data_IF_884299432351
#
_entry.id   IF_884299432351
#
_cell.length_a   1.000
_cell.length_b   1.000
_cell.length_c   1.000
_cell.angle_alpha   90.00
_cell.angle_beta   90.00
_cell.angle_gamma   90.00
#
_symmetry.space_group_name_H-M   'P 1'
#
loop_
_entity.id
_entity.type
_entity.pdbx_description
1 polymer ?
#
# COMPACT_ATOMS: atom_id res chain seq x y z
N UNK A 1 1.80 10.95 1.59
CA UNK A 1 0.51 11.00 1.20
C UNK A 1 -0.63 12.09 1.54
N UNK A 2 -1.81 11.89 1.12
CA UNK A 2 -3.15 13.08 1.41
C UNK A 2 -3.79 12.59 2.93
N UNK A 3 -3.55 11.42 3.35
CA UNK A 3 -3.85 11.58 4.66
C UNK A 3 -2.34 12.04 5.63
N UNK A 4 -1.26 11.58 5.48
CA UNK A 4 -0.30 12.02 6.17
C UNK A 4 -0.68 13.61 6.10
N UNK A 5 -0.52 14.38 5.04
CA UNK A 5 -0.81 15.92 5.18
C UNK A 5 -1.87 16.28 6.55
N UNK A 6 -2.69 15.39 6.20
CA UNK A 6 -4.17 15.69 7.50
C UNK A 6 -3.87 15.48 8.92
N UNK A 7 -2.56 14.20 9.32
CA UNK A 7 -1.93 14.46 10.38
C UNK A 7 -1.00 15.44 10.75
N UNK A 8 -0.05 16.25 10.00
CA UNK A 8 0.38 16.85 9.98
C UNK A 8 0.19 18.61 10.18
N UNK A 9 -1.16 18.26 9.48
CA UNK A 9 -1.94 19.60 9.47
C UNK A 9 -2.88 19.62 11.16
N UNK A 10 -3.25 18.18 11.47
CA UNK A 10 -3.94 18.46 13.24
C UNK A 10 -2.74 18.38 13.69
N UNK A 11 -1.79 18.12 13.79
CA UNK A 11 -0.28 18.20 14.41
C UNK A 11 -0.25 19.67 14.87
N UNK A 12 0.00 20.25 13.61
CA UNK A 12 0.28 21.56 13.57
C UNK A 12 -0.66 22.81 14.21
N UNK A 13 -2.08 22.35 14.52
CA UNK A 13 -3.39 22.92 14.59
C UNK A 13 -3.00 22.72 16.38
N UNK A 14 -2.40 21.41 16.50
CA UNK A 14 -2.80 21.39 18.18
C UNK A 14 -4.20 20.68 18.30
N UNK A 15 -4.99 20.29 17.57
CA UNK A 15 -6.07 19.41 17.65
C UNK A 15 -6.68 18.90 16.50
N UNK A 16 -7.79 18.41 16.85
CA UNK A 16 -9.07 18.38 15.48
C UNK A 16 -10.06 19.09 15.50
N UNK A 17 -10.74 19.48 14.36
CA UNK A 17 -12.15 20.43 14.46
C UNK A 17 -12.84 19.24 14.61
N UNK A 18 -14.29 19.36 14.98
CA UNK A 18 -15.29 18.45 14.30
C UNK A 18 -16.05 18.23 13.88
N UNK A 19 -15.84 19.10 12.25
CA UNK A 19 -15.87 18.38 10.60
C UNK A 19 -14.87 18.99 10.38
N UNK A 20 -14.36 18.58 9.18
CA UNK A 20 -13.70 18.65 7.90
C UNK A 20 -14.51 18.36 6.54
N UNK A 21 -14.84 19.60 6.31
CA UNK A 21 -15.69 20.13 4.78
C UNK A 21 -14.33 19.52 3.57
N UNK A 22 -14.45 18.45 2.36
CA UNK A 22 -13.57 18.09 1.32
C UNK A 22 -14.65 18.45 0.19
N UNK A 23 -13.91 18.70 -0.97
CA UNK A 23 -13.79 18.42 -2.27
C UNK A 23 -14.23 17.15 -2.69
N UNK A 24 -15.04 16.87 -3.54
CA UNK A 24 -15.69 15.98 -4.24
C UNK A 24 -14.23 15.03 -5.35
N UNK A 25 -13.21 14.84 -4.00
CA UNK A 25 -12.14 14.03 -4.46
C UNK A 25 -11.98 12.65 -4.78
N UNK A 26 -11.51 11.81 -5.55
CA UNK A 26 -11.32 10.74 -5.89
C UNK A 26 -10.81 9.17 -4.73
N UNK A 27 -10.38 10.34 -4.02
CA UNK A 27 -9.64 9.71 -2.63
C UNK A 27 -10.20 9.80 -1.70
N UNK A 28 -10.92 10.95 -1.64
CA UNK A 28 -11.92 11.26 -0.08
C UNK A 28 -13.41 10.45 -0.41
N UNK A 29 -13.86 11.18 -1.45
CA UNK A 29 -15.44 10.44 -1.84
C UNK A 29 -15.69 9.50 -2.79
N UNK A 30 -16.59 8.29 -2.56
CA UNK A 30 -16.57 7.46 -3.43
C UNK A 30 -18.05 7.79 -4.04
N UNK A 31 -19.17 7.96 -3.89
CA UNK A 31 -20.33 7.97 -3.78
C UNK A 31 -21.02 8.69 -2.99
N UNK A 32 -22.87 9.59 -3.51
CA UNK A 32 -23.92 9.65 -2.80
C UNK A 32 -24.65 8.54 -2.77
N UNK A 33 -25.67 8.13 -1.75
CA UNK A 33 -26.35 6.62 -1.83
C UNK A 33 -27.45 7.72 -1.21
N UNK A 34 -28.71 7.49 -1.65
CA UNK A 34 -29.97 7.87 -0.81
C UNK A 34 -29.44 9.16 0.63
N UNK A 35 -28.92 10.30 -0.32
CA UNK A 35 -28.93 11.35 0.41
C UNK A 35 -27.02 11.48 1.24
N UNK A 36 -27.15 10.22 1.52
CA UNK A 36 -25.19 9.99 2.17
C UNK A 36 -24.43 9.79 1.74
N UNK A 37 -23.56 10.53 2.05
CA UNK A 37 -21.97 10.54 1.18
C UNK A 37 -21.14 9.34 1.67
N UNK A 38 -20.59 8.66 0.64
CA UNK A 38 -19.84 7.55 1.10
C UNK A 38 -18.27 8.15 0.99
N UNK A 39 -17.50 7.73 2.35
CA UNK A 39 -16.20 7.90 1.82
C UNK A 39 -15.12 6.72 1.77
N UNK A 40 -13.97 7.20 1.04
CA UNK A 40 -13.33 6.01 1.39
C UNK A 40 -12.40 5.24 2.80
N UNK A 41 -12.56 4.35 2.89
CA UNK A 41 -12.48 3.33 4.29
C UNK A 41 -11.33 4.16 4.90
N UNK A 42 -10.33 4.14 4.22
CA UNK A 42 -8.80 4.91 4.48
C UNK A 42 -9.23 6.79 5.31
N UNK A 43 -9.55 7.37 4.98
CA UNK A 43 -10.26 8.67 5.45
C UNK A 43 -11.16 7.95 6.41
N UNK A 44 -12.71 7.35 6.44
CA UNK A 44 -12.86 7.19 7.73
C UNK A 44 -12.64 6.66 9.16
N UNK A 45 -11.21 6.04 8.64
CA UNK A 45 -10.59 5.16 9.52
C UNK A 45 -9.54 6.67 10.41
N UNK A 46 -9.17 7.30 9.60
CA UNK A 46 -8.61 8.52 9.98
C UNK A 46 -9.21 8.97 10.80
N UNK A 47 -10.71 9.64 10.27
CA UNK A 47 -11.87 10.56 10.85
C UNK A 47 -12.24 10.03 12.40
N UNK A 48 -11.97 8.73 12.20
CA UNK A 48 -12.80 7.71 13.70
C UNK A 48 -11.55 7.89 14.29
N UNK A 49 -10.28 7.64 14.16
CA UNK A 49 -9.00 7.80 14.85
C UNK A 49 -8.79 9.25 15.44
N UNK A 50 -9.27 10.41 14.69
CA UNK A 50 -9.10 11.84 15.23
C UNK A 50 -10.52 12.47 15.58
N UNK A 51 -11.41 11.83 15.61
CA UNK A 51 -12.70 12.13 16.51
C UNK A 51 -13.53 13.02 15.32
N UNK A 52 -13.04 13.31 13.87
CA UNK A 52 -13.45 14.51 12.96
C UNK A 52 -15.06 13.80 12.82
N UNK A 53 -15.83 14.51 11.78
CA UNK A 53 -16.87 13.94 11.25
C UNK A 53 -16.33 14.90 9.77
N UNK A 54 -16.32 13.32 8.64
CA UNK A 54 -15.75 14.01 7.10
C UNK A 54 -17.14 14.61 6.63
N UNK A 55 -16.92 15.87 6.01
CA UNK A 55 -18.46 16.78 5.32
C UNK A 55 -17.71 16.86 3.53
N UNK A 56 -18.38 16.78 2.73
CA UNK A 56 -18.27 16.82 1.38
C UNK A 56 -18.96 18.30 0.90
N UNK A 57 -18.20 18.89 0.70
CA UNK A 57 -19.52 20.00 -0.53
C UNK A 57 -20.24 20.03 -1.53
N UNK A 58 -20.85 20.63 -1.40
CA UNK A 58 -22.39 20.08 -2.23
C UNK A 58 -21.96 20.69 -3.83
N UNK A 59 -22.15 19.60 -4.65
CA UNK A 59 -22.02 19.36 -6.32
C UNK A 59 -22.35 21.32 -6.49
N UNK A 60 -21.72 21.91 -7.54
CA UNK A 60 -21.87 23.10 -8.12
C UNK A 60 -21.88 24.24 -7.17
N UNK A 61 -20.96 24.36 -5.74
CA UNK A 61 -21.22 25.21 -4.83
C UNK A 61 -19.51 25.89 -5.24
N UNK A 62 -19.42 26.72 -6.13
CA UNK A 62 -18.47 27.33 -6.32
C UNK A 62 -17.66 28.23 -4.97
N UNK A 63 -18.80 29.01 -4.47
CA UNK A 63 -18.64 29.81 -3.08
C UNK A 63 -18.07 29.00 -2.21
N UNK A 64 -17.94 28.12 -2.03
CA UNK A 64 -17.21 26.91 -1.16
C UNK A 64 -15.40 27.00 -1.29
N UNK A 65 -15.58 26.69 -2.41
CA UNK A 65 -14.01 26.86 -2.90
C UNK A 65 -13.29 28.19 -2.84
N UNK A 66 -13.94 29.07 -3.22
CA UNK A 66 -13.17 30.63 -2.75
C UNK A 66 -12.27 30.56 -1.21
N UNK A 67 -12.94 29.58 -0.46
CA UNK A 67 -11.99 29.71 0.99
C UNK A 67 -10.89 28.74 1.29
N UNK A 68 -10.93 27.77 0.28
CA UNK A 68 -9.63 27.36 -0.13
C UNK A 68 -8.55 27.97 -0.98
N UNK A 69 -9.05 28.43 -2.41
CA UNK A 69 -8.38 29.07 -3.55
C UNK A 69 -7.59 30.43 -2.79
N UNK A 70 -8.40 31.46 -2.45
CA UNK A 70 -7.32 32.37 -1.51
C UNK A 70 -6.23 32.33 -0.89
N UNK A 71 -6.38 30.98 -0.10
CA UNK A 71 -5.16 31.46 0.76
C UNK A 71 -3.28 30.32 -0.07
N UNK A 72 -4.68 29.43 -0.94
CA UNK A 72 -3.26 28.88 -2.08
C UNK A 72 -2.98 30.06 -2.73
N UNK A 73 -3.61 31.12 -3.64
CA UNK A 73 -3.08 32.39 -3.98
C UNK A 73 -1.96 32.80 -3.16
N UNK A 74 -2.62 33.06 -1.65
CA UNK A 74 -1.61 33.63 -0.67
C UNK A 74 -0.10 33.11 -0.79
N UNK A 75 -0.24 32.05 -0.44
CA UNK A 75 0.89 31.08 -0.38
C UNK A 75 1.66 31.22 -1.67
N UNK A 76 1.23 31.14 -3.07
CA UNK A 76 1.97 31.07 -3.82
C UNK A 76 2.85 32.15 -4.02
N UNK A 77 1.67 33.58 -4.03
CA UNK A 77 2.31 34.74 -4.32
C UNK A 77 3.42 35.47 -3.73
N UNK A 78 2.77 34.91 -2.33
CA UNK A 78 3.57 35.67 -0.85
C UNK A 78 4.89 34.91 -0.67
N UNK A 79 4.82 33.51 -0.66
CA UNK A 79 6.03 32.65 -0.25
C UNK A 79 6.72 32.14 -1.69
N UNK A 80 6.15 31.46 -2.62
CA UNK A 80 6.53 30.83 -3.69
C UNK A 80 7.34 31.77 -4.45
N UNK A 81 6.44 32.58 -4.86
CA UNK A 81 7.15 33.64 -5.89
C UNK A 81 8.73 34.28 -5.27
N UNK A 82 9.20 33.73 -5.95
CA UNK A 82 10.77 34.46 -5.17
C UNK A 82 11.41 33.49 -4.38
N UNK A 83 10.94 32.40 -3.97
CA UNK A 83 11.43 32.15 -2.93
C UNK A 83 13.27 30.82 -3.89
N UNK A 84 13.88 31.07 -3.19
CA UNK A 84 15.15 30.03 -3.52
C UNK A 84 15.43 28.60 -3.34
N UNK A 85 14.63 27.97 -3.65
CA UNK A 85 14.31 26.59 -3.13
C UNK A 85 15.60 25.89 -2.99
N UNK A 86 16.09 24.93 -2.05
CA UNK A 86 16.96 24.03 -2.04
C UNK A 86 16.82 22.45 -1.65
N UNK A 87 15.65 23.00 -0.82
CA UNK A 87 15.60 21.54 -0.11
C UNK A 87 13.99 21.39 0.27
N UNK A 88 13.27 20.14 0.16
CA UNK A 88 11.56 19.98 1.27
C UNK A 88 12.03 20.30 2.06
N UNK A 89 12.81 19.99 3.05
CA UNK A 89 13.39 20.11 4.54
C UNK A 89 12.88 22.14 5.16
N UNK A 90 14.01 22.24 4.24
CA UNK A 90 14.58 23.65 4.36
C UNK A 90 13.35 24.53 3.85
N UNK A 91 12.17 24.12 3.05
CA UNK A 91 11.32 25.40 2.43
C UNK A 91 10.33 24.67 3.08
N UNK A 92 9.97 23.47 4.00
CA UNK A 92 8.84 23.23 4.88
C UNK A 92 9.11 24.31 6.32
N UNK A 93 10.10 24.40 7.20
CA UNK A 93 10.53 25.17 7.83
C UNK A 93 10.93 26.71 7.78
N UNK A 94 11.06 27.34 6.29
CA UNK A 94 10.78 28.28 5.43
C UNK A 94 9.28 29.25 5.97
N UNK A 95 8.56 28.20 5.25
CA UNK A 95 7.29 28.09 4.89
C UNK A 95 6.56 28.51 6.41
N UNK A 96 6.76 27.37 7.21
CA UNK A 96 6.33 27.46 8.75
C UNK A 96 6.66 29.13 9.34
N UNK A 97 8.02 29.45 9.84
CA UNK A 97 8.31 30.59 9.82
C UNK A 97 7.52 31.99 8.97
N UNK A 98 7.37 31.56 7.87
CA UNK A 98 6.74 32.77 7.11
C UNK A 98 5.29 32.67 7.73
N UNK A 99 4.55 31.76 7.67
CA UNK A 99 3.08 31.58 8.17
C UNK A 99 2.87 32.07 10.09
N UNK A 100 3.91 31.87 10.85
CA UNK A 100 4.08 32.01 11.63
C UNK A 100 3.67 34.15 12.03
N UNK A 101 4.87 34.17 11.16
CA UNK A 101 4.79 36.13 11.04
C UNK A 101 3.79 36.50 10.37
N UNK A 102 3.05 35.64 9.32
CA UNK A 102 2.02 35.86 8.40
C UNK A 102 0.93 35.88 9.58
N UNK A 103 0.49 35.49 10.42
CA UNK A 103 -0.43 34.93 11.63
C UNK A 103 -0.65 36.20 12.35
N UNK A 104 0.44 37.01 12.69
CA UNK A 104 -0.14 38.12 13.40
C UNK A 104 -0.12 39.48 12.65
N UNK A 105 -0.62 38.90 11.42
CA UNK A 105 -1.44 40.76 10.18
C UNK A 105 -2.77 40.44 11.21
N UNK A 106 -3.48 41.34 11.36
CA UNK A 106 -4.84 41.89 10.95
C UNK A 106 -5.57 41.08 10.06
N UNK A 107 -6.91 40.37 10.10
CA UNK A 107 -7.11 39.84 9.06
C UNK A 107 -8.41 41.05 8.43
N UNK A 108 -8.19 41.15 7.09
CA UNK A 108 -9.46 42.35 6.47
C UNK A 108 -10.90 42.20 6.41
N UNK A 109 -10.96 40.66 6.75
CA UNK A 109 -12.61 40.30 6.94
C UNK A 109 -13.00 40.62 7.91
N UNK A 110 -12.20 40.07 9.28
CA UNK A 110 -12.62 39.58 10.22
C UNK A 110 -12.38 41.25 11.62
N UNK A 111 -11.09 41.68 10.83
CA UNK A 111 -10.87 43.31 11.48
C UNK A 111 -9.77 42.17 13.02
N UNK A 112 -9.34 41.28 12.92
CA UNK A 112 -8.55 40.35 14.08
C UNK A 112 -7.56 40.17 13.90
N UNK A 113 -6.69 39.89 14.56
CA UNK A 113 -5.27 39.34 14.28
C UNK A 113 -5.64 37.72 14.18
N UNK A 114 -5.08 37.17 13.13
CA UNK A 114 -5.30 35.61 12.72
C UNK A 114 -4.75 34.36 14.52
N UNK A 115 -3.86 34.83 14.88
CA UNK A 115 -2.97 34.17 15.37
C UNK A 115 -3.72 34.43 17.02
N UNK A 116 -4.29 35.22 17.44
CA UNK A 116 -5.51 36.11 18.57
C UNK A 116 -7.00 35.29 18.01
N UNK A 117 -6.97 35.11 17.39
CA UNK A 117 -8.12 34.16 17.17
C UNK A 117 -8.27 32.71 17.59
N UNK A 118 -6.66 32.15 16.58
CA UNK A 118 -7.07 30.86 16.92
C UNK A 118 -6.66 30.63 18.08
N UNK A 119 -5.74 31.45 18.95
CA UNK A 119 -5.75 31.21 20.98
C UNK A 119 -6.95 31.16 21.29
N UNK A 120 -8.35 31.99 21.01
CA UNK A 120 -9.68 31.38 21.46
C UNK A 120 -10.26 30.56 20.55
N UNK A 121 -9.93 29.99 19.57
CA UNK A 121 -10.48 28.40 18.87
C UNK A 121 -10.10 27.09 19.77
N UNK A 122 -8.33 27.32 19.60
CA UNK A 122 -8.35 26.29 20.48
C UNK A 122 -8.36 25.20 21.52
N UNK A 123 -8.79 25.97 22.35
CA UNK A 123 -9.88 25.40 23.43
C UNK A 123 -10.87 24.65 22.91
N UNK A 124 -11.43 24.67 21.84
CA UNK A 124 -12.61 23.42 21.33
C UNK A 124 -12.44 22.93 20.08
N UNK A 125 -10.99 22.86 19.82
CA UNK A 125 -10.58 21.94 19.35
C UNK A 125 -10.22 20.52 19.39
N UNK A 126 -10.66 19.31 19.20
CA UNK A 126 -10.46 17.90 19.97
C UNK A 126 -9.47 17.76 20.20
N UNK A 127 -8.78 16.67 21.74
CA UNK A 127 -7.21 16.49 21.89
C UNK A 127 -7.23 15.51 21.17
N UNK A 128 -5.77 15.52 20.48
CA UNK A 128 -4.96 14.44 19.63
C UNK A 128 -5.00 13.27 19.98
N UNK A 129 -5.31 12.36 19.89
CA UNK A 129 -4.84 10.75 20.79
C UNK A 129 -3.14 10.97 20.69
N UNK A 130 -2.79 9.84 21.69
CA UNK A 130 -1.22 9.99 21.75
C UNK A 130 -1.15 9.33 20.71
N UNK A 131 -1.15 8.57 19.95
CA UNK A 131 -0.60 7.56 19.09
C UNK A 131 -0.93 8.06 17.46
N UNK A 132 -0.16 8.68 16.78
CA UNK A 132 -0.24 9.29 15.04
C UNK A 132 -1.69 7.81 14.65
N UNK A 133 -2.51 8.07 13.63
CA UNK A 133 -3.06 6.97 12.98
C UNK A 133 -1.76 6.59 12.22
N UNK A 134 -2.20 5.20 11.48
CA UNK A 134 -1.48 4.27 11.07
C UNK A 134 -2.10 4.82 9.23
N UNK A 135 -1.62 5.45 8.43
CA UNK A 135 -2.24 6.03 7.05
C UNK A 135 -0.94 4.93 6.02
N UNK A 136 -1.14 4.13 6.32
CA UNK A 136 0.03 3.33 5.26
C UNK A 136 -1.11 2.53 4.63
N UNK A 137 -1.11 2.39 3.09
CA UNK A 137 -1.52 2.16 2.32
C UNK A 137 -1.87 0.28 2.52
N UNK A 138 -2.86 -0.31 3.02
CA UNK A 138 -3.11 -1.90 3.13
C UNK A 138 -3.38 -2.19 1.86
N UNK A 139 -2.85 -3.42 1.60
CA UNK A 139 -3.34 -4.38 -0.02
C UNK A 139 -3.27 -6.01 0.57
N UNK A 140 -4.82 -6.51 0.88
CA UNK A 140 -4.71 -7.74 0.45
C UNK A 140 -4.05 -8.54 -0.43
N UNK A 141 -2.79 -9.54 -0.24
CA UNK A 141 -2.52 -10.20 -1.25
C UNK A 141 -2.83 -11.50 -1.43
N UNK A 142 -2.34 -12.62 -1.81
CA UNK A 142 -2.01 -14.03 -2.08
C UNK A 142 -0.86 -13.82 -2.33
N UNK A 143 0.01 -14.77 -1.75
CA UNK A 143 1.09 -15.51 -1.63
C UNK A 143 1.14 -16.49 -3.27
N UNK A 144 1.68 -15.90 -4.11
CA UNK A 144 1.86 -17.03 -5.22
C UNK A 144 3.05 -17.83 -4.71
N UNK A 145 2.84 -19.04 -6.08
CA UNK A 145 3.25 -20.41 -5.86
C UNK A 145 5.07 -20.41 -6.16
N UNK A 146 5.37 -18.87 -6.54
CA UNK A 146 6.58 -18.71 -6.46
C UNK A 146 7.14 -18.16 -5.17
N UNK A 147 6.72 -18.09 -3.92
CA UNK A 147 6.82 -17.30 -3.07
C UNK A 147 7.04 -15.49 -3.60
N UNK A 148 6.08 -15.57 -4.02
CA UNK A 148 6.04 -14.04 -3.87
C UNK A 148 4.82 -13.50 -3.88
N UNK A 149 5.05 -11.96 -3.37
CA UNK A 149 3.67 -11.06 -3.79
C UNK A 149 3.94 -9.93 -4.43
N UNK A 150 2.97 -9.48 -5.51
CA UNK A 150 2.79 -8.65 -6.19
C UNK A 150 2.80 -7.08 -5.86
N UNK A 151 3.74 -5.96 -5.67
CA UNK A 151 3.18 -4.85 -5.17
C UNK A 151 3.74 -3.56 -6.00
N UNK A 152 2.55 -2.45 -6.39
CA UNK A 152 3.21 -1.86 -7.25
C UNK A 152 4.69 -1.85 -8.44
N UNK A 153 4.03 -2.83 -9.34
CA UNK A 153 4.60 -3.45 -10.12
C UNK A 153 5.80 -4.51 -10.05
N UNK A 154 5.92 -4.34 -8.60
CA UNK A 154 7.18 -5.54 -8.01
C UNK A 154 7.14 -6.96 -7.54
N UNK A 155 7.67 -7.28 -7.72
CA UNK A 155 7.40 -8.57 -7.06
C UNK A 155 8.54 -8.78 -5.58
N UNK A 156 7.83 -9.28 -4.27
CA UNK A 156 8.71 -8.96 -3.05
C UNK A 156 9.06 -10.53 -2.56
N UNK A 157 9.87 -11.06 -1.92
CA UNK A 157 9.86 -12.64 -2.30
C UNK A 157 9.45 -12.48 -0.27
N UNK A 158 8.54 -13.77 -0.17
CA UNK A 158 8.22 -13.76 0.81
C UNK A 158 8.67 -15.53 1.48
N UNK A 159 8.55 -16.06 3.11
CA UNK A 159 9.15 -16.90 3.54
C UNK A 159 7.93 -17.93 2.78
N UNK A 160 8.20 -18.87 2.13
CA UNK A 160 8.08 -20.04 1.29
C UNK A 160 6.64 -20.78 2.40
N UNK A 161 6.83 -20.50 3.53
CA UNK A 161 5.30 -21.33 4.86
C UNK A 161 3.78 -20.36 4.01
N UNK A 162 4.10 -18.82 3.79
CA UNK A 162 3.17 -18.16 3.27
C UNK A 162 2.66 -18.52 1.93
N UNK A 163 3.04 -19.44 0.83
CA UNK A 163 2.52 -19.59 -0.36
C UNK A 163 0.90 -19.84 -0.07
N UNK A 164 0.04 -19.49 -1.08
CA UNK A 164 -0.74 -19.91 -0.77
C UNK A 164 -2.45 -19.04 0.53
N UNK A 165 -1.01 -18.28 1.44
CA UNK A 165 -2.12 -17.78 2.08
C UNK A 165 -2.27 -16.58 1.58
N UNK A 166 -3.26 -15.64 2.10
CA UNK A 166 -3.88 -14.07 2.32
C UNK A 166 -2.82 -13.29 2.95
N UNK A 167 -2.21 -12.43 2.86
CA UNK A 167 -1.12 -11.56 3.52
C UNK A 167 -1.82 -10.06 3.62
N UNK A 168 -1.35 -9.40 4.71
CA UNK A 168 -1.36 -7.91 4.66
C UNK A 168 -0.42 -7.10 4.01
N UNK A 169 -0.54 -6.37 3.08
CA UNK A 169 1.08 -5.86 2.77
C UNK A 169 0.71 -4.09 3.18
N UNK A 170 1.75 -3.83 3.98
CA UNK A 170 1.29 -2.26 4.00
C UNK A 170 2.76 -1.73 3.66
N UNK A 171 2.46 0.05 2.99
CA UNK A 171 3.19 0.08 2.15
C UNK A 171 2.96 1.85 2.63
N UNK A 172 4.69 2.50 3.36
CA UNK A 172 4.60 3.55 3.74
C UNK A 172 6.08 3.91 3.37
N UNK A 173 6.06 5.32 3.08
CA UNK A 173 7.69 5.92 2.96
C UNK A 173 8.66 4.88 2.05
N UNK A 174 8.30 4.77 0.94
CA UNK A 174 9.01 3.23 0.47
C UNK A 174 9.94 2.20 1.00
N UNK A 175 8.80 1.80 2.14
CA UNK A 175 8.84 0.75 3.09
C UNK A 175 7.41 -0.48 2.86
N UNK A 176 7.98 -1.70 2.41
CA UNK A 176 6.61 -2.69 2.41
C UNK A 176 6.75 -3.56 3.37
N UNK A 177 5.39 -3.36 4.24
CA UNK A 177 5.92 -5.07 5.07
C UNK A 177 4.99 -5.60 4.51
N UNK A 178 5.19 -6.98 4.87
CA UNK A 178 4.25 -8.21 4.90
C UNK A 178 3.93 -8.40 6.31
N UNK A 179 2.75 -8.98 6.49
CA UNK A 179 2.08 -9.24 7.71
C UNK A 179 1.16 -10.49 7.41
N UNK A 180 1.52 -11.98 8.37
CA UNK A 180 0.47 -12.44 8.32
C UNK A 180 -0.53 -12.26 9.91
N UNK A 181 -1.60 -12.24 9.65
CA UNK A 181 -2.36 -11.51 11.01
C UNK A 181 -1.80 -10.57 11.47
N UNK A 182 -1.41 -10.39 12.82
CA UNK A 182 -0.31 -9.17 13.31
C UNK A 182 1.23 -9.53 13.33
N UNK A 183 1.97 -11.07 12.91
CA UNK A 183 2.87 -11.16 12.74
C UNK A 183 3.48 -10.51 11.00
N UNK A 184 4.87 -9.94 11.19
CA UNK A 184 5.81 -9.25 10.51
C UNK A 184 6.69 -10.27 10.02
N UNK A 185 6.54 -10.81 8.90
CA UNK A 185 7.01 -12.04 7.92
C UNK A 185 7.72 -11.24 7.31
N UNK A 186 8.23 -9.98 6.53
CA UNK A 186 8.88 -9.69 5.89
C UNK A 186 8.78 -8.19 5.66
N UNK A 187 9.87 -7.25 5.24
CA UNK A 187 10.04 -5.67 5.32
C UNK A 187 11.29 -5.77 4.49
N UNK A 188 10.85 -4.50 3.06
CA UNK A 188 11.75 -4.37 1.69
C UNK A 188 11.57 -2.99 1.84
N UNK A 189 12.68 -2.37 1.92
CA UNK A 189 12.83 -1.03 0.84
C UNK A 189 12.60 -0.95 -0.66
N UNK A 190 11.34 0.09 -1.36
CA UNK A 190 11.09 -0.14 -2.37
C UNK A 190 12.08 0.44 -3.58
N UNK A 191 12.47 -0.39 -4.34
CA UNK A 191 13.03 -0.02 -5.86
C UNK A 191 12.15 1.39 -6.56
N UNK A 192 12.77 1.86 -7.24
CA UNK A 192 12.03 3.02 -8.02
C UNK A 192 11.45 2.48 -9.02
N UNK A 193 12.09 1.95 -9.21
CA UNK A 193 12.38 0.47 -10.48
C UNK A 193 11.17 0.03 -10.45
N UNK A 194 10.77 -0.58 -11.33
CA UNK A 194 9.53 -1.47 -11.73
C UNK A 194 9.57 -2.53 -12.70
N UNK A 195 9.20 -4.05 -12.28
CA UNK A 195 9.40 -4.85 -12.94
C UNK A 195 10.44 -5.99 -12.29
N UNK A 196 10.80 -5.02 -10.64
CA UNK A 196 11.86 -6.03 -10.43
C UNK A 196 11.50 -7.28 -9.10
N UNK A 197 12.02 -8.04 -9.13
CA UNK A 197 12.12 -9.08 -8.19
C UNK A 197 12.94 -8.71 -6.64
N UNK A 198 12.36 -8.61 -5.93
CA UNK A 198 13.15 -7.80 -4.59
C UNK A 198 12.74 -9.07 -4.10
N UNK A 199 14.21 -9.63 -3.05
CA UNK A 199 14.70 -10.67 -2.76
C UNK A 199 15.22 -10.72 -1.18
N UNK A 200 15.14 -11.23 -0.23
CA UNK A 200 15.63 -11.09 1.09
C UNK A 200 16.62 -12.83 0.82
N UNK A 201 17.86 -12.90 0.48
CA UNK A 201 18.68 -14.38 0.80
C UNK A 201 18.32 -15.24 1.59
N UNK A 202 18.21 -15.19 2.59
CA UNK A 202 17.63 -15.61 3.87
C UNK A 202 16.32 -16.69 3.53
N UNK A 203 15.38 -15.88 2.97
CA UNK A 203 14.17 -16.62 2.69
C UNK A 203 14.51 -18.05 1.39
N UNK A 204 15.83 -17.78 0.67
CA UNK A 204 15.93 -19.01 -0.38
C UNK A 204 16.76 -20.23 0.63
N UNK A 205 17.50 -19.58 1.67
CA UNK A 205 18.24 -20.36 2.19
C UNK A 205 17.19 -21.65 3.22
N UNK A 206 16.27 -20.96 4.09
CA UNK A 206 15.54 -21.16 4.72
C UNK A 206 14.54 -22.55 3.78
N UNK A 207 14.24 -21.98 2.20
CA UNK A 207 12.91 -23.17 1.69
C UNK A 207 14.10 -24.04 1.18
N UNK A 208 15.69 -23.85 0.80
CA UNK A 208 16.60 -24.84 0.30
C UNK A 208 16.46 -25.83 1.39
N UNK A 209 16.68 -25.30 2.67
CA UNK A 209 17.00 -26.21 4.21
C UNK A 209 15.94 -26.98 4.55
N UNK A 210 14.68 -26.39 4.03
CA UNK A 210 12.96 -27.27 4.11
C UNK A 210 13.17 -28.34 2.91
N UNK A 211 13.18 -28.35 1.51
CA UNK A 211 13.26 -29.40 0.78
C UNK A 211 14.91 -30.42 1.37
N UNK A 212 15.71 -30.03 2.09
CA UNK A 212 16.10 -30.99 2.02
C UNK A 212 16.19 -31.80 3.29
N UNK A 213 15.33 -30.84 4.10
CA UNK A 213 14.74 -31.88 6.02
C UNK A 213 13.43 -32.40 4.81
N UNK A 214 12.75 -32.23 3.87
CA UNK A 214 12.00 -33.30 3.20
C UNK A 214 11.89 -34.54 2.41
N UNK A 215 13.21 -34.04 1.70
CA UNK A 215 13.84 -35.18 0.78
C UNK A 215 14.21 -37.02 2.17
N UNK A 216 15.23 -35.85 3.47
CA UNK A 216 15.74 -36.98 4.25
C UNK A 216 14.48 -37.88 4.60
N UNK A 217 13.80 -36.82 5.00
CA UNK A 217 12.27 -37.47 6.04
C UNK A 217 11.63 -38.75 4.97
N UNK A 218 11.83 -37.98 3.43
CA UNK A 218 11.20 -39.35 2.35
C UNK A 218 12.05 -40.36 1.93
N UNK A 219 13.31 -40.21 2.20
CA UNK A 219 14.24 -41.24 2.41
C UNK A 219 14.31 -41.91 3.43
N UNK A 220 13.88 -41.65 4.59
CA UNK A 220 13.64 -42.08 5.42
C UNK A 220 12.90 -43.29 5.82
N UNK A 221 11.28 -42.70 5.30
CA UNK A 221 10.25 -43.39 5.51
C UNK A 221 10.18 -44.27 4.42
N UNK A 222 10.99 -44.37 3.20
CA UNK A 222 11.32 -45.15 1.89
C UNK A 222 12.10 -46.44 3.08
N UNK A 223 13.23 -46.40 3.74
CA UNK A 223 14.16 -47.38 4.52
C UNK A 223 13.36 -48.44 5.41
N UNK A 224 11.74 -47.32 5.91
CA UNK A 224 11.45 -47.98 7.09
C UNK A 224 10.13 -48.84 6.53
N UNK A 225 9.81 -49.06 4.79
CA UNK A 225 8.87 -49.38 4.39
C UNK A 225 9.63 -50.83 4.35
N UNK A 226 10.33 -51.70 4.44
CA UNK A 226 10.57 -52.80 3.90
C UNK A 226 10.65 -53.29 2.58
N UNK A 227 11.49 -53.56 1.79
CA UNK A 227 11.66 -54.56 0.58
C UNK A 227 10.22 -55.23 0.40
N UNK A 228 8.67 -55.12 0.43
CA UNK A 228 8.29 -55.37 -0.28
C UNK A 228 8.69 -55.55 -2.18
N UNK A 229 9.00 -57.00 -2.40
CA UNK A 229 9.55 -57.73 -3.49
C UNK A 229 8.39 -58.10 -4.21
N UNK A 230 7.71 -56.92 -4.66
CA UNK A 230 7.29 -56.53 -5.73
C UNK A 230 7.36 -58.01 -6.96
N UNK A 231 6.86 -58.65 -6.67
CA UNK A 231 7.85 -59.54 -8.23
C UNK A 231 6.44 -59.16 -9.06
N UNK A 232 7.40 -59.08 -10.21
CA UNK A 232 6.31 -58.06 -11.35
C UNK A 232 5.42 -59.38 -11.87
N UNK A 233 4.34 -59.29 -11.50
CA UNK A 233 3.34 -60.49 -12.04
C UNK A 233 2.73 -59.71 -13.41
N UNK A 234 3.53 -60.85 -14.40
CA UNK A 234 3.71 -60.91 -15.69
C UNK A 234 1.91 -59.97 -16.22
N UNK A 235 1.81 -59.68 -17.09
CA UNK A 235 0.74 -58.74 -17.66
C UNK A 235 -0.41 -60.18 -18.25
N UNK A 236 -1.45 -60.19 -17.61
CA UNK A 236 -2.03 -61.44 -17.86
C UNK A 236 -2.46 -61.07 -19.72
N UNK A 237 -1.78 -60.00 -20.04
CA UNK A 237 -2.22 -60.41 -21.82
C UNK A 237 -1.31 -59.56 -22.19
N UNK A 238 -0.54 -59.96 -23.33
CA UNK A 238 0.73 -59.47 -24.24
C UNK A 238 0.51 -58.18 -24.82
N UNK A 239 0.91 -57.12 -24.18
CA UNK A 239 1.16 -55.85 -24.99
C UNK A 239 1.91 -56.15 -25.59
N UNK A 240 1.12 -56.46 -27.33
CA UNK A 240 2.51 -55.91 -28.20
C UNK A 240 2.29 -54.79 -28.92
N UNK A 241 3.45 -53.83 -28.28
CA UNK A 241 4.17 -52.38 -28.66
C UNK A 241 4.72 -52.74 -30.06
N UNK A 242 3.81 -52.09 -31.08
CA UNK A 242 3.97 -52.10 -32.47
C UNK A 242 5.92 -50.99 -32.47
N UNK A 243 6.73 -51.58 -32.41
CA UNK A 243 7.87 -50.22 -32.68
C UNK A 243 7.78 -49.60 -33.99
N UNK A 244 6.93 -48.89 -34.21
CA UNK A 244 7.52 -48.15 -35.46
C UNK A 244 9.21 -47.78 -35.88
N UNK A 245 9.54 -47.77 -37.03
CA UNK A 245 10.52 -46.95 -37.05
C UNK A 245 10.71 -45.51 -36.82
N UNK A 246 11.66 -44.87 -36.74
CA UNK A 246 11.86 -43.81 -36.92
C UNK A 246 11.61 -42.55 -38.21
N UNK A 247 12.08 -43.64 -39.39
CA UNK A 247 11.57 -43.41 -40.78
C UNK A 247 9.69 -43.55 -40.84
N UNK A 248 9.40 -44.30 -40.17
CA UNK A 248 7.65 -43.58 -40.39
C UNK A 248 7.14 -42.48 -39.64
N UNK A 249 7.78 -41.88 -38.67
CA UNK A 249 7.93 -40.29 -38.17
C UNK A 249 7.95 -39.19 -39.24
N UNK A 250 9.10 -39.48 -39.65
CA UNK A 250 9.83 -38.99 -40.76
C UNK A 250 8.88 -38.47 -41.74
N UNK A 251 8.13 -39.94 -42.71
CA UNK A 251 7.25 -39.66 -43.58
C UNK A 251 5.84 -38.88 -43.23
N UNK A 252 5.60 -38.45 -42.10
CA UNK A 252 4.71 -38.08 -41.29
C UNK A 252 4.40 -36.65 -40.68
N UNK A 253 5.62 -36.26 -41.20
CA UNK A 253 6.24 -34.77 -40.95
C UNK A 253 6.40 -34.18 -42.05
N UNK A 254 6.24 -34.66 -43.38
CA UNK A 254 6.90 -33.91 -44.62
C UNK A 254 5.46 -33.50 -45.68
N UNK A 255 4.52 -33.74 -44.53
CA UNK A 255 2.97 -33.11 -45.68
C UNK A 255 2.14 -32.13 -45.13
N UNK A 256 2.83 -31.68 -44.44
CA UNK A 256 2.15 -29.89 -43.93
C UNK A 256 2.48 -29.24 -44.31
N UNK A 257 2.56 -28.58 -46.06
CA UNK A 257 2.64 -27.71 -46.28
C UNK A 257 1.40 -26.35 -46.10
N UNK A 258 1.69 -25.63 -45.26
CA UNK A 258 0.79 -24.47 -45.07
C UNK A 258 0.32 -23.68 -46.02
N UNK A 259 -0.85 -23.80 -46.77
CA UNK A 259 -1.21 -22.82 -47.59
C UNK A 259 -2.49 -21.76 -46.98
#
# INVERSE_FOLDING_TARGET
SFLEAHQRALAHFGGAPQEVLYDRMRNVFLRELSGKSEFTQSLVDLAVHYGFTPRVAPAYAPWVKGKIERPMDFIREGFWRGYGFTDLYTANQDLTEWLRVKSERVHGTTHERVDERYTRELPHLQPLPPQPCDVSERLCREVRKDCTVAVHGNRYVVPHTLVGHQVIVRVRHRCLRVFEGALLMAEYEMPEDKGLLVADPHFYEALRADREMQARKFRSARRHKGRATISPSKPAYPIEVERRSLDDYARLGGEVSYA
#
